data_IF_687654805731
#
_entry.id   IF_687654805731
#
_cell.length_a   1.000
_cell.length_b   1.000
_cell.length_c   1.000
_cell.angle_alpha   90.00
_cell.angle_beta   90.00
_cell.angle_gamma   90.00
#
_symmetry.space_group_name_H-M   'P 1'
#
loop_
_entity.id
_entity.type
_entity.pdbx_description
1 polymer ?
#
# COMPACT_ATOMS: atom_id res chain seq x y z
N UNK A 1 82.03 23.60 -23.25
CA UNK A 1 80.72 24.17 -23.55
C UNK A 1 80.32 23.23 -25.00
N UNK A 2 79.48 22.02 -24.65
CA UNK A 2 79.62 21.16 -25.49
C UNK A 2 77.85 22.05 -26.49
N UNK A 3 77.96 22.34 -27.71
CA UNK A 3 76.58 22.21 -28.21
C UNK A 3 75.79 20.75 -28.47
N UNK A 4 74.77 20.32 -28.36
CA UNK A 4 74.01 19.02 -28.53
C UNK A 4 73.73 19.09 -30.05
N UNK A 5 73.92 18.09 -30.71
CA UNK A 5 74.01 17.46 -32.24
C UNK A 5 72.20 17.55 -32.39
N UNK A 6 71.31 17.99 -32.80
CA UNK A 6 70.15 17.65 -32.99
C UNK A 6 70.21 16.84 -34.34
N UNK A 7 69.81 15.44 -34.12
CA UNK A 7 69.59 14.71 -35.02
C UNK A 7 68.33 15.31 -36.13
N UNK A 8 69.08 15.49 -37.25
CA UNK A 8 68.52 15.77 -38.31
C UNK A 8 67.14 14.94 -38.82
N UNK A 9 65.59 15.07 -38.74
CA UNK A 9 65.08 14.16 -38.94
C UNK A 9 64.85 14.39 -40.73
N UNK A 10 65.35 13.45 -41.42
CA UNK A 10 65.32 13.04 -42.79
C UNK A 10 63.93 13.63 -43.24
N UNK A 11 63.40 14.49 -44.15
CA UNK A 11 61.99 14.83 -45.23
C UNK A 11 61.50 14.02 -45.59
N UNK A 12 60.78 13.01 -44.98
CA UNK A 12 59.62 12.15 -45.30
C UNK A 12 58.99 12.64 -46.82
N UNK A 13 59.32 11.75 -47.27
CA UNK A 13 58.68 12.12 -48.80
C UNK A 13 56.50 12.46 -48.62
N UNK A 14 56.56 13.47 -49.49
CA UNK A 14 55.19 14.17 -49.36
C UNK A 14 54.67 13.17 -49.91
N UNK A 15 54.86 11.81 -50.15
CA UNK A 15 53.87 11.32 -50.54
C UNK A 15 53.47 10.44 -49.34
N UNK A 16 54.50 10.51 -48.77
CA UNK A 16 54.77 9.02 -47.44
C UNK A 16 54.11 9.60 -46.42
N UNK A 17 53.69 11.19 -46.40
CA UNK A 17 53.31 11.83 -45.34
C UNK A 17 51.46 12.15 -45.90
N UNK A 18 51.27 12.13 -47.13
CA UNK A 18 50.00 11.92 -47.69
C UNK A 18 49.31 10.97 -47.12
N UNK A 19 49.87 9.56 -47.63
CA UNK A 19 49.42 8.12 -47.38
C UNK A 19 49.04 7.87 -45.95
N UNK A 20 50.14 8.68 -45.17
CA UNK A 20 49.87 8.24 -43.85
C UNK A 20 48.49 8.97 -42.96
N UNK A 21 48.54 10.41 -43.19
CA UNK A 21 47.50 11.21 -43.19
C UNK A 21 45.69 10.32 -43.61
N UNK A 22 45.82 9.75 -44.89
CA UNK A 22 44.70 9.35 -45.48
C UNK A 22 44.52 8.07 -44.42
N UNK A 23 45.34 7.40 -43.97
CA UNK A 23 45.03 5.65 -43.00
C UNK A 23 44.71 6.58 -41.67
N UNK A 24 45.15 7.58 -41.39
CA UNK A 24 44.92 8.07 -39.94
C UNK A 24 43.17 8.48 -40.00
N UNK A 25 42.93 9.64 -41.08
CA UNK A 25 41.54 9.83 -42.06
C UNK A 25 40.90 8.76 -41.27
N UNK A 26 41.49 8.00 -42.20
CA UNK A 26 40.86 6.40 -42.14
C UNK A 26 40.24 5.69 -40.74
N UNK A 27 41.20 5.61 -40.25
CA UNK A 27 40.84 5.51 -38.95
C UNK A 27 40.13 6.02 -37.81
N UNK A 28 40.75 7.19 -38.04
CA UNK A 28 38.96 8.45 -37.15
C UNK A 28 38.35 8.19 -37.72
N UNK A 29 37.58 7.92 -38.65
CA UNK A 29 36.41 7.16 -39.09
C UNK A 29 35.87 5.97 -38.96
N UNK A 30 36.85 5.22 -38.83
CA UNK A 30 36.15 3.77 -38.57
C UNK A 30 36.35 3.55 -36.88
N UNK A 31 37.10 4.73 -35.91
CA UNK A 31 36.91 4.73 -34.68
C UNK A 31 35.63 6.07 -34.11
N UNK A 32 35.17 6.20 -35.15
CA UNK A 32 34.03 7.24 -34.50
C UNK A 32 33.17 7.13 -35.38
N UNK A 33 32.10 5.93 -34.92
CA UNK A 33 30.50 5.78 -35.37
C UNK A 33 30.17 7.22 -35.85
N UNK A 34 29.43 7.64 -36.60
CA UNK A 34 28.92 8.78 -36.72
C UNK A 34 27.82 8.86 -36.34
N UNK A 35 28.03 9.66 -35.47
CA UNK A 35 26.97 9.60 -33.95
C UNK A 35 25.42 9.34 -35.07
N UNK A 36 24.56 8.75 -35.54
CA UNK A 36 23.51 8.67 -35.52
C UNK A 36 22.42 9.14 -34.28
N UNK A 37 22.20 10.70 -34.38
CA UNK A 37 21.12 11.43 -33.79
C UNK A 37 20.07 11.14 -34.31
N UNK A 38 19.22 9.65 -33.75
CA UNK A 38 18.27 9.33 -33.92
C UNK A 38 17.18 10.60 -33.78
N UNK A 39 17.11 11.06 -35.31
CA UNK A 39 16.06 12.50 -35.32
C UNK A 39 14.95 12.23 -34.83
N UNK A 40 14.62 11.87 -33.51
CA UNK A 40 13.56 11.96 -32.44
C UNK A 40 13.29 13.38 -31.93
N UNK A 41 13.65 14.58 -32.70
CA UNK A 41 13.63 15.82 -32.68
C UNK A 41 12.39 15.77 -32.86
N UNK A 42 11.46 14.95 -33.43
CA UNK A 42 10.13 14.86 -33.79
C UNK A 42 8.82 15.11 -31.98
N UNK A 43 9.47 15.05 -30.72
CA UNK A 43 9.18 14.47 -29.91
C UNK A 43 9.41 15.72 -28.65
N UNK A 44 9.50 16.91 -29.11
CA UNK A 44 9.67 18.10 -28.43
C UNK A 44 8.60 18.12 -27.17
N UNK A 45 9.07 17.66 -25.89
CA UNK A 45 8.06 17.62 -25.03
C UNK A 45 7.12 18.84 -24.85
N UNK A 46 5.86 18.77 -25.09
CA UNK A 46 5.61 19.78 -25.55
C UNK A 46 5.14 20.64 -23.90
N UNK A 47 5.21 19.82 -22.82
CA UNK A 47 5.91 20.44 -21.66
C UNK A 47 6.76 21.59 -21.32
N UNK A 48 7.85 20.76 -21.95
CA UNK A 48 8.97 21.75 -21.83
C UNK A 48 9.10 23.04 -22.76
N UNK A 49 8.37 22.98 -23.90
CA UNK A 49 7.81 23.92 -24.67
C UNK A 49 7.03 25.11 -24.11
N UNK A 50 6.01 24.54 -23.43
CA UNK A 50 4.91 25.38 -22.55
C UNK A 50 5.44 25.80 -20.90
N UNK A 51 6.47 24.93 -20.39
CA UNK A 51 7.48 25.60 -19.61
C UNK A 51 8.46 27.03 -19.91
N UNK A 52 9.14 27.08 -20.86
CA UNK A 52 9.80 28.37 -21.51
C UNK A 52 8.59 29.51 -21.78
N UNK A 53 7.39 29.20 -22.28
CA UNK A 53 6.93 30.12 -22.87
C UNK A 53 6.10 30.70 -22.00
N UNK A 54 5.85 29.93 -20.26
CA UNK A 54 4.88 29.79 -19.33
C UNK A 54 5.34 31.50 -18.91
N UNK A 55 6.75 31.92 -18.54
CA UNK A 55 7.32 32.47 -18.03
C UNK A 55 7.21 34.28 -18.73
N UNK A 56 6.41 34.01 -20.00
CA UNK A 56 6.15 35.53 -20.54
C UNK A 56 4.71 35.95 -20.15
N UNK A 57 4.19 34.94 -19.36
CA UNK A 57 2.40 35.75 -19.55
C UNK A 57 2.11 35.13 -17.46
N UNK A 58 1.35 36.05 -17.14
CA UNK A 58 1.24 36.15 -16.01
C UNK A 58 0.30 35.02 -15.69
N UNK A 59 -0.27 33.82 -14.38
CA UNK A 59 -1.22 33.39 -14.04
C UNK A 59 -2.20 33.61 -14.36
N UNK A 60 -2.93 34.87 -14.71
CA UNK A 60 -4.29 35.18 -15.29
C UNK A 60 -4.43 34.86 -16.74
N UNK A 61 -3.20 35.79 -17.50
CA UNK A 61 -3.43 35.67 -18.86
C UNK A 61 -3.28 34.00 -19.14
N UNK A 62 -2.30 33.28 -19.01
CA UNK A 62 -2.31 31.78 -19.27
C UNK A 62 -3.90 31.32 -18.77
N UNK A 63 -4.78 31.97 -17.82
CA UNK A 63 -6.14 31.12 -17.52
C UNK A 63 -7.16 31.37 -18.47
N UNK A 64 -7.24 32.87 -18.72
CA UNK A 64 -7.94 32.93 -19.89
C UNK A 64 -7.64 32.46 -21.36
N UNK A 65 -5.98 32.02 -22.14
CA UNK A 65 -5.81 31.39 -23.06
C UNK A 65 -6.41 29.88 -22.71
N UNK A 66 -5.96 29.79 -21.54
CA UNK A 66 -6.59 28.36 -21.46
C UNK A 66 -8.18 28.05 -21.26
N UNK A 67 -9.05 28.97 -21.53
CA UNK A 67 -10.62 29.27 -21.20
C UNK A 67 -11.03 28.94 -22.77
N UNK A 68 -10.10 29.12 -23.66
CA UNK A 68 -9.83 29.31 -25.02
C UNK A 68 -10.30 27.61 -25.83
N UNK A 69 -9.79 27.10 -25.20
CA UNK A 69 -9.10 25.79 -25.53
C UNK A 69 -10.38 24.43 -25.45
N UNK A 70 -10.93 24.18 -26.53
CA UNK A 70 -12.37 23.32 -27.11
C UNK A 70 -11.99 21.67 -26.93
N UNK A 71 -11.24 21.61 -26.15
CA UNK A 71 -10.68 19.90 -26.25
C UNK A 71 -11.04 19.32 -24.58
N UNK A 72 -12.04 18.59 -25.37
CA UNK A 72 -13.16 17.84 -23.91
C UNK A 72 -12.09 17.17 -23.11
N UNK A 73 -11.30 16.54 -23.92
CA UNK A 73 -10.31 15.77 -23.33
C UNK A 73 -9.01 16.53 -22.26
N UNK A 74 -8.70 17.80 -22.82
CA UNK A 74 -7.85 18.27 -21.69
C UNK A 74 -8.23 18.78 -20.54
N UNK A 75 -9.60 19.13 -20.79
CA UNK A 75 -10.78 19.04 -19.32
C UNK A 75 -11.00 17.89 -18.91
N UNK A 76 -11.32 16.83 -19.23
CA UNK A 76 -11.42 16.16 -18.26
C UNK A 76 -10.28 15.52 -17.48
N UNK A 77 -9.03 15.85 -18.27
CA UNK A 77 -7.66 15.57 -17.61
C UNK A 77 -7.58 16.41 -16.32
N UNK A 78 -7.91 17.93 -16.63
CA UNK A 78 -7.82 18.71 -16.18
C UNK A 78 -8.57 18.47 -14.54
N UNK A 79 -10.02 18.06 -14.92
CA UNK A 79 -11.12 17.65 -13.49
C UNK A 79 -10.26 16.65 -12.75
N UNK A 80 -10.01 15.46 -13.63
CA UNK A 80 -9.31 14.60 -12.79
C UNK A 80 -7.94 14.94 -12.07
N UNK A 81 -7.29 16.05 -12.63
CA UNK A 81 -6.15 15.90 -11.56
C UNK A 81 -6.94 17.14 -10.62
N UNK A 82 -7.45 18.17 -10.83
CA UNK A 82 -8.23 19.13 -9.77
C UNK A 82 -8.87 18.05 -8.53
N UNK A 83 -9.47 17.02 -8.90
CA UNK A 83 -10.24 15.93 -7.86
C UNK A 83 -8.90 15.24 -7.17
N UNK A 84 -8.12 15.07 -8.03
CA UNK A 84 -6.82 14.21 -6.97
C UNK A 84 -6.24 15.11 -6.06
N UNK A 85 -5.83 16.64 -6.35
CA UNK A 85 -5.70 17.64 -5.48
C UNK A 85 -6.41 17.82 -4.55
N UNK A 86 -8.05 18.01 -4.43
CA UNK A 86 -8.83 18.12 -3.59
C UNK A 86 -9.22 17.07 -2.74
N UNK A 87 -8.69 16.05 -3.16
CA UNK A 87 -8.67 14.27 -2.30
C UNK A 87 -7.54 14.68 -1.07
N UNK A 88 -6.27 15.18 -2.14
CA UNK A 88 -4.71 15.01 -1.01
C UNK A 88 -5.31 16.07 0.11
N UNK A 89 -5.64 17.28 -0.62
CA UNK A 89 -5.77 18.60 0.33
C UNK A 89 -7.13 17.97 1.71
N UNK A 90 -8.13 17.08 1.11
CA UNK A 90 -9.52 16.76 2.17
C UNK A 90 -8.47 15.52 3.29
N UNK A 91 -7.44 14.65 2.59
CA UNK A 91 -7.14 13.65 3.43
C UNK A 91 -6.03 14.56 4.35
N UNK A 92 -5.56 15.35 3.84
CA UNK A 92 -4.39 16.24 5.33
C UNK A 92 -5.06 16.74 5.75
N UNK A 93 -6.24 17.34 5.27
CA UNK A 93 -6.69 18.00 6.78
C UNK A 93 -7.79 17.12 7.68
N UNK A 94 -8.11 15.98 7.50
CA UNK A 94 -8.43 14.94 7.85
C UNK A 94 -7.52 14.60 8.86
N UNK A 95 -6.28 14.15 8.22
CA UNK A 95 -5.32 13.57 9.34
C UNK A 95 -4.82 14.80 10.39
N UNK A 96 -4.70 16.22 10.10
CA UNK A 96 -4.13 17.24 11.07
C UNK A 96 -4.98 17.30 11.97
N UNK A 97 -6.64 17.49 11.83
CA UNK A 97 -7.74 17.51 12.69
C UNK A 97 -7.41 16.29 13.72
N UNK A 98 -6.89 15.25 13.51
CA UNK A 98 -6.57 13.78 14.49
C UNK A 98 -5.99 14.19 14.77
N UNK A 99 -4.66 14.51 14.15
CA UNK A 99 -2.71 13.94 15.13
C UNK A 99 -2.61 15.67 15.28
N UNK A 100 -3.58 16.48 15.64
CA UNK A 100 -2.83 17.73 15.91
C UNK A 100 -1.24 18.60 16.34
N UNK A 101 -0.91 17.70 16.74
CA UNK A 101 0.16 17.82 17.86
C UNK A 101 1.53 16.80 18.35
N UNK A 102 1.03 15.43 17.42
CA UNK A 102 1.65 14.38 17.75
C UNK A 102 1.92 13.75 16.22
N UNK A 103 2.97 12.32 16.45
CA UNK A 103 3.43 11.38 14.75
C UNK A 103 1.86 10.68 15.00
N UNK A 104 1.14 10.67 14.03
CA UNK A 104 0.50 9.74 13.59
C UNK A 104 0.66 8.25 13.90
N UNK A 105 0.39 7.58 15.05
CA UNK A 105 -0.08 6.48 15.62
C UNK A 105 -1.34 5.37 14.59
N UNK A 106 -0.75 4.18 14.97
CA UNK A 106 -2.13 3.18 14.25
C UNK A 106 -3.73 3.37 14.79
N UNK A 107 -3.09 3.54 15.97
CA UNK A 107 -4.65 3.92 16.25
C UNK A 107 -5.56 4.80 15.60
N UNK A 108 -5.12 6.39 15.74
CA UNK A 108 -5.26 7.56 14.93
C UNK A 108 -5.77 7.24 13.07
N UNK A 109 -4.48 6.45 12.73
CA UNK A 109 -5.33 5.81 11.52
C UNK A 109 -6.51 5.35 11.42
N UNK A 110 -6.37 3.99 12.14
CA UNK A 110 -8.09 3.48 12.53
C UNK A 110 -9.32 4.60 12.67
N UNK A 111 -8.84 4.91 13.59
CA UNK A 111 -9.93 6.11 13.88
C UNK A 111 -10.66 7.29 12.71
N UNK A 112 -9.35 7.41 11.81
CA UNK A 112 -9.59 8.33 10.37
C UNK A 112 -10.54 7.25 9.60
N UNK A 113 -9.87 6.23 9.19
CA UNK A 113 -10.37 4.64 8.22
C UNK A 113 -11.89 5.29 9.09
N UNK A 114 -12.26 4.78 10.26
CA UNK A 114 -13.78 4.64 10.60
C UNK A 114 -14.67 5.76 10.25
N UNK A 115 -14.15 7.30 10.87
CA UNK A 115 -14.43 8.26 10.26
C UNK A 115 -14.89 8.48 8.60
N UNK A 116 -13.59 8.29 8.17
CA UNK A 116 -13.46 8.03 6.19
C UNK A 116 -14.97 7.49 6.05
N UNK A 117 -14.85 5.90 6.53
CA UNK A 117 -16.25 4.68 6.25
C UNK A 117 -17.18 5.61 6.63
N UNK A 118 -17.96 6.18 7.31
CA UNK A 118 -19.04 6.71 8.11
C UNK A 118 -19.49 8.00 7.12
N UNK A 119 -18.61 8.75 6.85
CA UNK A 119 -18.97 9.75 5.61
C UNK A 119 -19.69 9.04 4.42
N UNK A 120 -18.51 8.35 3.65
CA UNK A 120 -19.19 7.60 2.60
C UNK A 120 -20.04 6.87 3.05
N UNK A 121 -20.43 6.00 3.68
CA UNK A 121 -21.95 5.58 3.78
C UNK A 121 -23.22 6.61 3.41
N UNK A 122 -22.44 7.19 4.24
CA UNK A 122 -23.72 8.95 4.52
C UNK A 122 -23.77 9.72 2.96
N UNK A 123 -23.02 9.43 2.30
CA UNK A 123 -23.08 9.93 0.41
C UNK A 123 -23.21 8.45 -0.17
N UNK A 124 -24.12 7.78 0.55
CA UNK A 124 -24.57 6.40 -0.32
C UNK A 124 -23.48 5.25 -0.90
N UNK A 125 -22.23 5.23 -0.66
CA UNK A 125 -21.23 4.33 -0.50
C UNK A 125 -21.20 3.15 -0.24
N UNK A 126 -21.76 1.93 -0.41
CA UNK A 126 -21.60 1.20 0.10
C UNK A 126 -20.80 0.20 0.75
N UNK A 127 -21.11 -0.94 1.87
CA UNK A 127 -19.80 -1.91 2.39
C UNK A 127 -19.05 -2.63 1.45
N UNK A 128 -20.35 -3.32 0.69
CA UNK A 128 -19.35 -3.83 -0.76
C UNK A 128 -18.45 -2.88 -1.91
N UNK A 129 -19.02 -2.09 -1.92
CA UNK A 129 -18.64 -0.89 -2.83
C UNK A 129 -17.23 -0.30 -2.26
N UNK A 130 -16.70 -0.41 -1.17
CA UNK A 130 -15.43 -0.21 -0.03
C UNK A 130 -14.65 -1.68 -0.33
N UNK A 131 -15.55 -2.25 -0.20
CA UNK A 131 -14.48 -3.90 -0.18
C UNK A 131 -14.20 -3.97 -1.42
N UNK A 132 -14.32 -3.52 -2.62
CA UNK A 132 -13.88 -3.68 -3.72
C UNK A 132 -13.16 -2.61 -4.09
N UNK A 133 -12.97 -1.72 -3.68
CA UNK A 133 -12.12 -0.46 -3.64
C UNK A 133 -10.73 -0.73 -2.47
N UNK A 134 -10.95 -1.59 -1.60
CA UNK A 134 -10.09 -2.22 -0.82
C UNK A 134 -8.83 -3.17 -1.71
N UNK A 135 -9.75 -4.24 -2.39
CA UNK A 135 -9.01 -5.40 -3.28
C UNK A 135 -8.04 -4.91 -4.43
N UNK A 136 -8.37 -3.51 -4.76
CA UNK A 136 -7.82 -2.63 -5.87
C UNK A 136 -6.20 -2.58 -5.15
N UNK A 137 -6.15 -2.35 -3.83
CA UNK A 137 -4.60 -1.75 -3.02
C UNK A 137 -3.53 -2.95 -3.70
N UNK A 138 -2.61 -2.38 -4.78
CA UNK A 138 -1.68 -3.07 -5.01
C UNK A 138 -0.33 -3.29 -3.95
N UNK A 139 -0.32 -1.97 -3.06
CA UNK A 139 0.84 -2.51 -1.75
C UNK A 139 1.13 -3.55 -0.87
N UNK A 140 1.94 -4.04 -1.17
CA UNK A 140 2.14 -5.60 -0.38
C UNK A 140 2.66 -5.95 0.73
N UNK A 141 2.77 -4.68 0.92
CA UNK A 141 3.10 -4.54 2.80
C UNK A 141 1.71 -4.22 3.36
N UNK A 142 0.66 -3.68 3.30
CA UNK A 142 -0.29 -3.81 3.42
C UNK A 142 -1.29 -4.81 3.49
N UNK A 143 -1.23 -5.77 2.53
CA UNK A 143 -1.59 -7.54 2.52
C UNK A 143 -0.60 -7.58 3.92
N UNK A 144 0.64 -7.73 3.87
CA UNK A 144 1.68 -9.02 4.67
C UNK A 144 0.78 -9.08 6.41
N UNK A 145 0.35 -7.43 6.67
CA UNK A 145 0.32 -7.23 8.01
C UNK A 145 -1.07 -8.00 8.17
N UNK A 146 -2.06 -7.85 7.12
CA UNK A 146 -3.25 -8.59 7.38
C UNK A 146 -3.24 -9.85 7.58
N UNK A 147 -2.38 -10.83 6.42
CA UNK A 147 -2.37 -12.01 6.17
C UNK A 147 -1.57 -12.69 7.76
N UNK A 148 -0.12 -11.67 8.46
CA UNK A 148 0.14 -12.05 9.55
C UNK A 148 -0.11 -12.57 10.62
N UNK A 149 -1.45 -11.14 10.37
CA UNK A 149 -1.87 -10.76 12.17
C UNK A 149 -3.45 -12.49 11.61
N UNK A 150 -3.74 -12.83 10.64
CA UNK A 150 -4.39 -13.88 10.26
C UNK A 150 -4.38 -14.98 10.61
N UNK A 151 -2.92 -15.49 9.85
CA UNK A 151 -1.81 -16.54 10.27
C UNK A 151 -2.15 -16.73 12.16
N UNK A 152 -1.23 -15.85 12.94
CA UNK A 152 -1.26 -15.66 14.07
C UNK A 152 -2.55 -16.16 14.88
N UNK A 153 -3.79 -15.57 14.39
CA UNK A 153 -5.32 -15.83 14.84
C UNK A 153 -5.34 -17.29 14.39
N UNK A 154 -5.14 -17.62 13.47
CA UNK A 154 -5.71 -18.97 13.00
C UNK A 154 -4.96 -20.47 13.50
N UNK A 155 -3.09 -19.79 13.66
CA UNK A 155 -2.60 -20.86 14.84
C UNK A 155 -3.33 -20.83 15.88
N UNK A 156 -3.50 -19.53 17.10
CA UNK A 156 -4.08 -20.01 18.02
C UNK A 156 -5.50 -20.28 17.94
N UNK A 157 -6.37 -20.56 17.15
CA UNK A 157 -7.49 -21.12 17.56
C UNK A 157 -7.55 -22.77 17.03
N UNK A 158 -6.10 -23.18 16.69
CA UNK A 158 -6.01 -24.30 16.13
C UNK A 158 -5.57 -24.84 17.65
N UNK A 159 -4.50 -24.09 18.30
CA UNK A 159 -3.63 -24.51 19.95
C UNK A 159 -4.95 -24.55 21.04
N UNK A 160 -5.63 -23.67 20.73
CA UNK A 160 -6.96 -23.80 21.80
C UNK A 160 -7.93 -24.62 21.67
N UNK A 161 -8.39 -25.25 20.21
CA UNK A 161 -9.00 -26.00 20.05
C UNK A 161 -8.40 -27.67 20.20
N UNK A 162 -7.16 -27.99 19.97
CA UNK A 162 -5.98 -28.77 20.08
C UNK A 162 -6.27 -29.22 21.61
N UNK A 163 -6.24 -27.76 22.48
CA UNK A 163 -5.57 -27.98 23.84
C UNK A 163 -6.88 -28.47 24.80
N UNK A 164 -8.38 -28.27 24.35
CA UNK A 164 -9.71 -28.80 24.52
C UNK A 164 -9.95 -29.78 24.30
N UNK A 165 -9.39 -30.25 23.20
CA UNK A 165 -9.86 -31.67 22.52
C UNK A 165 -8.47 -32.68 23.58
N UNK A 166 -7.62 -32.48 24.25
CA UNK A 166 -6.85 -32.81 24.88
C UNK A 166 -7.08 -33.30 26.19
N UNK A 167 -7.80 -31.83 27.08
CA UNK A 167 -8.80 -31.85 28.20
C UNK A 167 -9.75 -32.92 28.30
N UNK A 168 -10.69 -32.83 27.05
CA UNK A 168 -11.60 -33.91 27.23
C UNK A 168 -11.18 -35.31 27.30
N UNK A 169 -10.38 -35.76 26.51
CA UNK A 169 -9.27 -36.74 26.41
C UNK A 169 -9.02 -37.34 27.72
N UNK A 170 -8.12 -36.45 28.28
CA UNK A 170 -7.70 -36.94 29.76
C UNK A 170 -8.63 -37.09 30.60
N UNK A 171 -9.38 -36.10 30.77
CA UNK A 171 -10.89 -36.38 31.54
C UNK A 171 -11.99 -37.57 31.17
N UNK A 172 -11.45 -37.95 30.45
CA UNK A 172 -12.56 -39.45 29.71
C UNK A 172 -11.46 -40.29 30.48
N UNK A 173 -10.06 -40.17 30.13
CA UNK A 173 -9.25 -41.38 30.54
C UNK A 173 -9.09 -41.61 31.88
N UNK A 174 -9.40 -40.64 32.53
CA UNK A 174 -9.49 -40.71 34.64
C UNK A 174 -11.08 -41.12 34.85
N UNK A 175 -11.59 -40.82 33.92
CA UNK A 175 -13.18 -41.72 34.30
C UNK A 175 -12.94 -43.51 34.54
N UNK A 176 -12.35 -43.42 33.24
CA UNK A 176 -12.15 -45.47 32.81
C UNK A 176 -11.07 -45.75 33.57
N UNK A 177 -10.30 -45.42 34.47
CA UNK A 177 -9.49 -45.99 35.14
C UNK A 177 -9.93 -46.65 36.61
N UNK A 178 -10.53 -47.08 36.73
CA UNK A 178 -11.08 -47.91 38.03
C UNK A 178 -11.78 -49.60 37.39
N UNK A 179 -11.11 -50.18 36.86
CA UNK A 179 -11.85 -51.22 37.31
C UNK A 179 -11.51 -51.71 38.98
N UNK A 180 -12.66 -52.75 39.50
CA UNK A 180 -12.62 -53.15 40.54
C UNK A 180 -11.56 -53.88 41.36
N UNK A 181 -11.29 -54.10 42.53
CA UNK A 181 -11.30 -54.96 43.52
C UNK A 181 -11.98 -54.52 44.42
N UNK A 182 -13.43 -55.34 45.08
CA UNK A 182 -13.89 -56.13 45.24
C UNK A 182 -12.99 -56.11 47.17
N UNK A 183 -13.99 -56.74 48.14
CA UNK A 183 -15.40 -56.62 48.55
C UNK A 183 -15.08 -55.81 49.59
N UNK A 184 -16.33 -55.42 50.16
CA UNK A 184 -16.78 -55.17 51.57
C UNK A 184 -18.18 -55.07 51.69
N UNK A 185 -18.45 -55.82 52.44
CA UNK A 185 -19.80 -56.42 53.14
C UNK A 185 -21.20 -55.31 53.35
N UNK A 186 -22.08 -55.10 53.29
CA UNK A 186 -23.57 -54.86 53.45
C UNK A 186 -23.54 -54.63 54.83
N UNK A 187 -23.63 -53.34 55.04
CA UNK A 187 -24.10 -52.92 56.25
C UNK A 187 -25.12 -51.55 56.03
N UNK A 188 -26.34 -51.92 56.10
CA UNK A 188 -27.17 -50.30 55.90
C UNK A 188 -27.38 -49.38 56.60
N UNK A 189 -27.46 -48.00 55.75
CA UNK A 189 -28.23 -47.00 56.94
C UNK A 189 -29.38 -46.27 55.50
N UNK A 190 -30.36 -46.90 56.01
CA UNK A 190 -31.32 -45.72 55.31
C UNK A 190 -31.34 -44.94 56.17
N UNK A 191 -31.14 -43.43 55.40
CA UNK A 191 -31.56 -41.87 55.89
C UNK A 191 -32.40 -40.96 55.62
N UNK A 192 -33.78 -40.88 54.86
CA UNK A 192 -34.33 -39.91 54.53
C UNK A 192 -33.65 -39.07 53.47
N UNK A 193 -34.55 -38.68 52.61
CA UNK A 193 -35.56 -37.48 52.11
C UNK A 193 -36.07 -36.12 52.76
N UNK A 194 -35.75 -35.39 52.03
CA UNK A 194 -36.01 -34.16 51.94
C UNK A 194 -35.98 -33.24 50.49
N UNK A 195 -36.78 -33.66 49.33
CA UNK A 195 -37.79 -32.47 49.02
C UNK A 195 -37.61 -31.41 49.14
N UNK A 196 -37.63 -30.55 48.14
CA UNK A 196 -38.21 -29.24 47.50
C UNK A 196 -36.87 -27.83 47.98
N UNK A 197 -36.54 -27.26 46.82
CA UNK A 197 -37.52 -26.53 45.63
C UNK A 197 -36.95 -26.10 44.63
N UNK A 198 -37.02 -25.62 43.27
CA UNK A 198 -37.15 -24.89 41.97
C UNK A 198 -37.94 -23.57 42.89
N UNK A 199 -36.76 -22.24 42.21
CA UNK A 199 -37.84 -21.92 41.22
C UNK A 199 -37.37 -21.19 40.38
N UNK A 200 -38.44 -20.96 39.06
CA UNK A 200 -37.96 -20.77 37.83
C UNK A 200 -38.86 -19.27 38.06
N UNK A 201 -38.56 -18.35 37.20
CA UNK A 201 -39.23 -17.06 36.86
C UNK A 201 -38.21 -16.02 35.96
N UNK A 202 -38.10 -16.45 34.52
CA UNK A 202 -38.88 -15.34 33.98
C UNK A 202 -39.16 -14.20 34.58
N UNK A 203 -38.24 -12.97 33.57
CA UNK A 203 -38.31 -11.66 33.90
C UNK A 203 -38.00 -11.14 32.57
N UNK A 204 -39.10 -11.55 31.24
CA UNK A 204 -39.08 -10.62 30.38
C UNK A 204 -39.25 -9.64 30.16
N UNK A 205 -38.80 -8.48 30.19
CA UNK A 205 -39.45 -6.98 29.91
C UNK A 205 -39.12 -6.41 28.58
N UNK A 206 -40.18 -6.04 27.99
CA UNK A 206 -40.66 -5.47 25.99
C UNK A 206 -41.64 -4.67 26.81
N UNK A 207 -40.84 -3.02 26.77
CA UNK A 207 -41.92 -1.96 26.29
C UNK A 207 -41.08 -0.71 26.18
N UNK A 208 -41.40 -0.05 24.96
CA UNK A 208 -41.72 1.50 24.45
C UNK A 208 -41.46 2.58 24.82
N UNK A 209 -40.71 3.74 24.21
CA UNK A 209 -41.03 4.49 23.57
C UNK A 209 -41.90 5.74 24.28
N UNK A 210 -41.45 6.78 23.82
CA UNK A 210 -41.92 8.35 24.20
C UNK A 210 -40.65 9.40 23.55
N UNK A 211 -40.52 9.23 22.48
CA UNK A 211 -40.95 11.13 22.09
C UNK A 211 -40.09 11.77 23.18
N UNK A 212 -39.26 12.48 22.44
CA UNK A 212 -39.08 14.26 21.95
C UNK A 212 -38.10 14.60 21.24
#
# INVERSE_FOLDING_TARGET
MATPTFNAVEPLAAEDLVRKLELETQRQQDQTPEVEFENDCSKESHRILLEAERERYSAHEINRLRAEISDVNYWKTEVKSRLALLLVVIGDKVIQQQCREHTPTAGDMRNISDVLGRKLKRQGCTSRRMHEYRLDIEDEGYWRCEANLLRSKTSQRHHDIESEARKRVSLCSQKVASPGRGERTFAGRIRKKDQRAKPRATGRQTRQRLER
#
